data_IF_043709196800
#
_entry.id   IF_043709196800
#
_cell.length_a   1.000
_cell.length_b   1.000
_cell.length_c   1.000
_cell.angle_alpha   90.00
_cell.angle_beta   90.00
_cell.angle_gamma   90.00
#
_symmetry.space_group_name_H-M   'P 1'
#
loop_
_entity.id
_entity.type
_entity.pdbx_description
1 polymer ?
#
# COMPACT_ATOMS: atom_id res chain seq x y z
N UNK A 1 2.46 -54.69 -0.60
CA UNK A 1 2.49 -54.61 -2.04
C UNK A 1 1.25 -54.59 -2.51
N UNK A 2 0.91 -53.54 -3.12
CA UNK A 2 -0.64 -53.21 -3.41
C UNK A 2 -0.31 -52.73 -5.03
N UNK A 3 0.50 -52.81 -5.47
CA UNK A 3 1.18 -51.83 -6.78
C UNK A 3 0.23 -52.22 -7.88
N UNK A 4 -0.81 -52.18 -7.68
CA UNK A 4 -2.00 -52.39 -8.64
C UNK A 4 -1.36 -51.78 -10.12
N UNK A 5 -1.01 -52.04 -10.80
CA UNK A 5 -0.46 -50.86 -12.66
C UNK A 5 -2.06 -50.47 -12.79
N UNK A 6 -2.12 -49.21 -11.68
CA UNK A 6 -2.73 -48.10 -12.56
C UNK A 6 -3.07 -48.04 -14.17
N UNK A 7 -4.21 -48.24 -14.65
CA UNK A 7 -4.36 -48.27 -15.98
C UNK A 7 -3.95 -46.52 -16.99
N UNK A 8 -3.71 -46.20 -17.53
CA UNK A 8 -2.64 -44.97 -18.01
C UNK A 8 -3.69 -43.81 -18.27
N UNK A 9 -4.96 -44.78 -18.19
CA UNK A 9 -6.82 -43.36 -17.77
C UNK A 9 -6.31 -42.86 -16.57
N UNK A 10 -6.45 -43.89 -15.32
CA UNK A 10 -6.40 -43.70 -14.27
C UNK A 10 -5.15 -42.97 -13.65
N UNK A 11 -3.98 -42.80 -14.00
CA UNK A 11 -2.82 -42.17 -14.18
C UNK A 11 -3.51 -40.93 -14.52
N UNK A 12 -3.79 -40.51 -15.67
CA UNK A 12 -3.98 -39.00 -15.98
C UNK A 12 -5.39 -38.34 -14.77
N UNK A 13 -6.49 -39.14 -14.08
CA UNK A 13 -7.70 -38.51 -13.79
C UNK A 13 -6.79 -38.49 -12.59
N UNK A 14 -5.60 -39.25 -11.89
CA UNK A 14 -5.47 -38.95 -10.67
C UNK A 14 -4.37 -38.10 -10.54
N UNK A 15 -3.60 -37.53 -11.74
CA UNK A 15 -2.75 -36.66 -12.37
C UNK A 15 -3.84 -35.35 -12.31
N UNK A 16 -4.75 -35.41 -12.47
CA UNK A 16 -6.00 -34.48 -13.02
C UNK A 16 -6.54 -34.00 -11.79
N UNK A 17 -6.55 -34.73 -10.59
CA UNK A 17 -7.09 -35.08 -9.40
C UNK A 17 -6.42 -34.08 -8.71
N UNK A 18 -4.73 -34.76 -8.66
CA UNK A 18 -4.26 -33.94 -7.62
C UNK A 18 -3.55 -32.70 -8.26
N UNK A 19 -3.87 -31.86 -9.65
CA UNK A 19 -3.19 -30.97 -9.92
C UNK A 19 -4.21 -29.83 -9.61
N UNK A 20 -5.96 -30.37 -9.76
CA UNK A 20 -7.40 -29.43 -9.54
C UNK A 20 -7.14 -29.59 -7.63
N UNK A 21 -7.19 -30.70 -7.06
CA UNK A 21 -6.36 -30.45 -5.29
C UNK A 21 -5.75 -29.04 -5.32
N UNK A 22 -4.38 -29.35 -6.01
CA UNK A 22 -3.11 -28.58 -5.25
C UNK A 22 -3.86 -26.63 -5.94
N UNK A 23 -4.07 -26.74 -7.37
CA UNK A 23 -5.21 -25.73 -7.34
C UNK A 23 -5.92 -25.06 -6.42
N UNK A 24 -7.43 -25.69 -5.77
CA UNK A 24 -8.02 -25.23 -5.16
C UNK A 24 -7.34 -25.58 -3.00
N UNK A 25 -5.87 -26.07 -3.12
CA UNK A 25 -4.85 -25.77 -1.91
C UNK A 25 -4.29 -24.56 -2.05
N UNK A 26 -4.21 -24.06 -3.07
CA UNK A 26 -3.26 -22.75 -3.57
C UNK A 26 -3.94 -21.51 -3.58
N UNK A 27 -5.53 -21.40 -3.48
CA UNK A 27 -6.70 -20.67 -3.27
C UNK A 27 -6.38 -20.53 -1.71
N UNK A 28 -5.52 -19.05 -1.45
CA UNK A 28 -5.36 -18.66 0.11
C UNK A 28 -6.85 -18.87 0.71
N UNK A 29 -6.96 -19.00 2.01
CA UNK A 29 -7.94 -19.32 2.69
C UNK A 29 -9.17 -17.63 2.77
N UNK A 30 -10.30 -17.40 2.26
CA UNK A 30 -10.87 -16.22 2.19
C UNK A 30 -10.93 -16.20 3.69
N UNK A 31 -11.05 -16.57 4.73
CA UNK A 31 -10.65 -16.04 6.32
C UNK A 31 -10.13 -15.21 6.67
N UNK A 32 -8.25 -15.93 5.77
CA UNK A 32 -6.79 -14.78 5.99
C UNK A 32 -7.26 -13.57 5.14
N UNK A 33 -7.84 -13.74 3.77
CA UNK A 33 -8.31 -12.24 3.51
C UNK A 33 -8.94 -11.62 3.91
N UNK A 34 -9.91 -11.50 4.11
CA UNK A 34 -10.96 -11.12 5.31
C UNK A 34 -10.17 -10.23 6.64
N UNK A 35 -9.61 -11.29 7.12
CA UNK A 35 -8.43 -10.69 8.52
C UNK A 35 -7.65 -9.94 7.91
N UNK A 36 -6.64 -10.19 6.62
CA UNK A 36 -6.07 -8.52 5.94
C UNK A 36 -7.28 -7.33 6.10
N UNK A 37 -7.97 -7.65 5.44
CA UNK A 37 -9.33 -6.17 5.43
C UNK A 37 -9.69 -5.78 6.31
N UNK A 38 -9.88 -6.44 7.39
CA UNK A 38 -9.77 -5.85 8.93
C UNK A 38 -8.81 -5.30 9.73
N UNK A 39 -7.59 -5.62 8.97
CA UNK A 39 -6.39 -4.91 9.35
C UNK A 39 -6.56 -3.86 8.95
N UNK A 40 -6.94 -3.85 7.48
CA UNK A 40 -6.74 -1.93 6.46
C UNK A 40 -8.33 -1.53 7.31
N UNK A 41 -9.12 -1.99 7.53
CA UNK A 41 -10.28 -0.80 8.18
C UNK A 41 -9.71 -0.76 9.57
N UNK A 42 -9.07 -1.44 9.87
CA UNK A 42 -8.50 -1.04 11.54
C UNK A 42 -7.35 0.73 11.10
N UNK A 43 -6.52 0.17 10.32
CA UNK A 43 -5.48 1.34 9.61
C UNK A 43 -6.14 2.29 9.48
N UNK A 44 -7.41 2.36 8.48
CA UNK A 44 -8.19 3.72 7.76
C UNK A 44 -8.81 4.64 9.18
N UNK A 45 -9.27 3.46 10.51
CA UNK A 45 -10.11 4.40 11.79
C UNK A 45 -8.34 4.98 12.26
N UNK A 46 -7.79 4.31 12.55
CA UNK A 46 -5.87 5.16 13.10
C UNK A 46 -5.63 6.47 11.95
N UNK A 47 -5.86 6.29 11.08
CA UNK A 47 -5.65 7.69 9.41
C UNK A 47 -6.34 8.30 10.78
N UNK A 48 -7.55 8.35 9.97
CA UNK A 48 -8.38 9.52 10.83
C UNK A 48 -8.56 9.76 12.24
N UNK A 49 -8.09 8.99 12.91
CA UNK A 49 -7.95 9.91 14.23
C UNK A 49 -6.67 10.49 14.25
N UNK A 50 -5.64 10.24 13.50
CA UNK A 50 -4.39 10.99 13.10
C UNK A 50 -4.91 12.50 12.85
N UNK A 51 -5.47 12.25 11.60
CA UNK A 51 -6.18 13.68 11.19
C UNK A 51 -7.17 14.81 11.86
N UNK A 52 -7.68 13.98 12.83
CA UNK A 52 -8.20 14.83 13.80
C UNK A 52 -7.08 15.22 14.25
N UNK A 53 -6.01 15.15 15.07
CA UNK A 53 -5.02 15.66 15.87
C UNK A 53 -4.21 16.77 14.75
N UNK A 54 -4.38 16.21 13.80
CA UNK A 54 -3.73 17.20 13.04
C UNK A 54 -4.42 18.43 12.67
N UNK A 55 -5.84 18.52 12.33
CA UNK A 55 -6.74 19.45 12.08
C UNK A 55 -6.52 20.25 13.41
N UNK A 56 -6.50 20.01 14.69
CA UNK A 56 -6.33 20.51 15.56
C UNK A 56 -4.93 21.39 15.90
N UNK A 57 -3.72 20.44 15.58
CA UNK A 57 -2.39 21.55 15.54
C UNK A 57 -2.59 22.47 14.45
N UNK A 58 -3.29 22.32 13.16
CA UNK A 58 -3.33 23.60 12.54
C UNK A 58 -4.17 24.47 12.80
N UNK A 59 -5.03 24.27 13.35
CA UNK A 59 -5.58 25.22 14.44
C UNK A 59 -5.16 26.00 15.19
N UNK A 60 -4.24 25.75 15.56
CA UNK A 60 -3.43 26.23 16.77
C UNK A 60 -2.31 27.32 15.92
N UNK A 61 -1.76 26.13 14.92
CA UNK A 61 -0.94 27.48 14.20
C UNK A 61 -1.75 28.44 13.34
N UNK A 62 -3.04 28.74 12.90
CA UNK A 62 -3.88 29.47 12.71
C UNK A 62 -4.22 30.58 13.94
N UNK A 63 -4.26 30.33 15.05
CA UNK A 63 -4.39 31.08 16.38
C UNK A 63 -3.50 31.72 16.55
N UNK A 64 -2.25 31.29 16.85
CA UNK A 64 -0.99 31.86 17.20
C UNK A 64 -0.65 33.05 16.06
N UNK A 65 -0.76 32.91 14.46
CA UNK A 65 -0.35 33.84 13.56
C UNK A 65 -1.46 34.66 13.94
N UNK A 66 -2.75 34.77 14.05
CA UNK A 66 -3.71 35.70 14.27
C UNK A 66 -3.46 36.62 15.43
N UNK A 67 -2.88 35.99 16.68
CA UNK A 67 -2.21 36.66 17.63
C UNK A 67 -0.80 37.31 17.36
N UNK A 68 -0.08 36.73 16.69
CA UNK A 68 0.98 37.39 16.38
C UNK A 68 1.64 37.21 14.71
N UNK A 69 1.22 37.61 13.96
CA UNK A 69 1.48 37.36 12.34
C UNK A 69 3.10 37.72 12.29
N UNK A 70 4.39 38.51 12.83
CA UNK A 70 5.18 38.31 12.76
C UNK A 70 6.17 37.26 13.23
N UNK A 71 5.68 36.62 14.01
CA UNK A 71 6.43 35.61 14.53
C UNK A 71 5.83 34.38 14.39
N UNK A 72 4.62 34.01 14.37
CA UNK A 72 3.68 32.81 14.23
C UNK A 72 3.50 32.78 12.51
N UNK A 73 3.65 33.85 11.70
CA UNK A 73 3.15 33.75 10.32
C UNK A 73 4.03 32.79 9.36
N UNK A 74 5.05 32.81 9.52
CA UNK A 74 6.04 32.09 8.70
C UNK A 74 6.13 30.44 9.01
N UNK A 75 6.10 30.38 10.39
CA UNK A 75 5.53 28.99 10.95
C UNK A 75 3.99 28.67 10.58
N UNK A 76 3.20 29.17 10.14
CA UNK A 76 2.16 28.66 9.81
C UNK A 76 1.82 28.38 8.32
N UNK A 77 2.55 29.21 7.69
CA UNK A 77 2.85 29.21 6.07
C UNK A 77 3.67 27.82 5.60
N UNK A 78 4.59 27.53 6.39
CA UNK A 78 5.41 26.13 6.31
C UNK A 78 4.67 25.08 6.70
N UNK A 79 3.72 25.22 7.64
CA UNK A 79 2.79 24.46 8.01
C UNK A 79 1.76 23.74 6.98
N UNK A 80 1.32 24.75 6.72
CA UNK A 80 0.21 24.84 4.97
C UNK A 80 0.58 24.33 4.03
N UNK A 81 2.06 24.56 3.76
CA UNK A 81 2.40 23.97 2.54
C UNK A 81 2.52 22.37 2.81
N UNK A 82 3.67 22.56 4.08
CA UNK A 82 3.61 20.78 4.61
C UNK A 82 2.05 19.96 4.42
N UNK A 83 0.94 20.73 4.94
CA UNK A 83 -0.23 20.01 4.91
C UNK A 83 -0.66 19.65 3.14
N UNK A 84 -0.73 20.67 2.46
CA UNK A 84 -0.86 20.27 1.27
C UNK A 84 -0.33 19.93 -0.22
N UNK A 85 0.87 19.66 0.61
CA UNK A 85 1.91 18.33 -0.57
C UNK A 85 1.58 17.12 0.57
N UNK A 86 1.35 16.83 1.65
CA UNK A 86 0.79 15.95 2.24
C UNK A 86 -0.50 15.29 1.69
N UNK A 87 -1.22 15.99 1.63
CA UNK A 87 -2.75 15.91 0.94
C UNK A 87 -2.82 15.57 -0.49
N UNK A 88 -1.51 16.11 -1.29
CA UNK A 88 -1.74 15.62 -2.29
C UNK A 88 -0.93 14.50 -2.93
N UNK A 89 0.17 13.85 -1.97
CA UNK A 89 0.67 12.53 -1.71
C UNK A 89 -0.53 11.76 -1.82
N UNK A 90 -0.96 11.88 -0.42
CA UNK A 90 -1.75 10.72 -0.02
C UNK A 90 -3.38 10.61 -1.04
N UNK A 91 -3.87 11.65 -1.48
CA UNK A 91 -4.78 11.46 -2.21
C UNK A 91 -4.02 10.77 -3.62
N UNK A 92 -2.99 10.56 -4.33
CA UNK A 92 -2.60 9.94 -5.43
C UNK A 92 -2.37 8.57 -4.87
N UNK A 93 -2.27 8.40 -3.26
CA UNK A 93 -2.16 6.85 -2.58
C UNK A 93 -3.51 6.19 -2.90
N UNK A 94 -4.30 7.20 -2.41
CA UNK A 94 -6.01 6.64 -2.55
C UNK A 94 -6.49 6.72 -4.43
N UNK A 95 -5.73 7.07 -5.07
CA UNK A 95 -6.14 6.94 -6.91
C UNK A 95 -5.48 6.00 -7.09
N UNK A 96 -4.33 5.46 -6.97
CA UNK A 96 -3.84 4.23 -7.21
C UNK A 96 -4.46 2.74 -6.27
N UNK A 97 -4.86 3.17 -5.21
CA UNK A 97 -5.83 2.01 -4.58
C UNK A 97 -6.74 1.82 -5.26
N UNK A 98 -7.26 2.76 -5.67
CA UNK A 98 -8.67 2.43 -6.35
C UNK A 98 -7.92 2.47 -7.67
N UNK A 99 -7.08 2.66 -8.20
CA UNK A 99 -7.04 2.16 -9.87
C UNK A 99 -6.92 0.70 -9.80
N UNK A 100 -6.01 0.17 -8.76
CA UNK A 100 -5.77 -1.38 -9.20
C UNK A 100 -7.02 -2.23 -8.44
N UNK A 101 -7.76 -1.72 -7.61
CA UNK A 101 -9.03 -2.22 -7.13
C UNK A 101 -9.83 -2.62 -8.71
N UNK A 102 -9.73 -1.55 -9.31
CA UNK A 102 -10.54 -1.37 -10.07
C UNK A 102 -9.82 -1.96 -11.73
N UNK A 103 -8.62 -2.56 -11.82
CA UNK A 103 -8.05 -3.22 -12.41
C UNK A 103 -8.36 -4.98 -12.64
N UNK A 104 -8.47 -5.37 -10.98
CA UNK A 104 -8.44 -6.30 -10.41
C UNK A 104 -9.85 -7.23 -10.75
N UNK A 105 -11.28 -6.05 -11.55
CA UNK A 105 -12.19 -6.59 -11.54
C UNK A 105 -13.19 -5.21 -10.95
N UNK A 106 -12.95 -4.33 -9.92
CA UNK A 106 -13.69 -3.63 -9.05
C UNK A 106 -14.21 -4.58 -7.77
N UNK A 107 -14.82 -3.44 -6.97
CA UNK A 107 -14.82 -3.84 -5.83
C UNK A 107 -16.10 -4.74 -5.61
N UNK A 108 -16.04 -5.63 -4.14
CA UNK A 108 -17.03 -6.22 -3.62
C UNK A 108 -18.28 -6.00 -3.05
N UNK A 109 -19.42 -5.99 -4.53
CA UNK A 109 -20.37 -5.53 -4.37
C UNK A 109 -21.47 -5.59 -3.77
N UNK A 110 -21.67 -6.99 -2.67
CA UNK A 110 -21.99 -7.61 -1.43
C UNK A 110 -21.68 -7.07 -0.33
N UNK A 111 -20.00 -6.01 0.01
CA UNK A 111 -20.09 -5.91 0.80
C UNK A 111 -20.95 -4.36 1.09
N UNK A 112 -20.91 -3.73 -0.29
CA UNK A 112 -21.66 -1.83 0.10
C UNK A 112 -20.22 -1.40 0.33
N UNK A 113 -19.03 -1.54 -0.09
CA UNK A 113 -17.35 -0.69 0.22
C UNK A 113 -16.95 -0.79 -1.23
N UNK A 114 -16.62 0.24 -1.46
CA UNK A 114 -15.61 0.34 -2.65
C UNK A 114 -14.55 0.10 -2.34
N UNK A 115 -13.62 0.35 -0.80
CA UNK A 115 -12.29 0.06 -0.86
C UNK A 115 -11.95 -1.48 -0.27
N UNK A 116 -13.04 -2.45 -0.86
CA UNK A 116 -13.43 -3.74 -0.68
C UNK A 116 -13.14 -4.31 -1.89
N UNK A 117 -11.63 -5.20 -2.38
CA UNK A 117 -11.40 -5.77 -3.52
C UNK A 117 -12.23 -6.72 -4.11
N UNK A 118 -13.24 -7.14 -4.90
CA UNK A 118 -13.78 -8.40 -5.02
C UNK A 118 -12.97 -9.89 -5.09
N UNK A 119 -11.69 -9.96 -5.40
CA UNK A 119 -10.50 -10.30 -5.91
C UNK A 119 -9.34 -10.13 -4.90
N UNK A 120 -9.70 -10.06 -3.68
CA UNK A 120 -8.43 -10.33 -2.37
C UNK A 120 -7.20 -10.81 -2.58
N UNK A 121 -7.37 -11.80 -3.32
CA UNK A 121 -6.12 -13.45 -3.56
C UNK A 121 -5.56 -13.03 -4.52
N UNK A 122 -5.79 -12.11 -5.66
CA UNK A 122 -5.24 -11.82 -6.74
C UNK A 122 -4.27 -11.68 -6.87
N UNK A 123 -2.73 -12.20 -7.53
CA UNK A 123 -1.21 -12.21 -7.63
C UNK A 123 -0.85 -11.02 -8.70
N UNK A 124 -2.19 -11.10 -9.49
CA UNK A 124 -1.50 -10.70 -10.95
C UNK A 124 -1.84 -9.20 -10.87
N UNK A 125 -3.38 -8.56 -10.60
CA UNK A 125 -3.66 -7.00 -10.54
C UNK A 125 -2.73 -6.02 -10.31
N UNK A 126 -1.94 -6.85 -8.63
CA UNK A 126 -0.97 -5.25 -8.20
C UNK A 126 -0.39 -5.51 -9.00
N UNK A 127 1.22 -6.38 -9.93
CA UNK A 127 2.29 -6.08 -10.68
C UNK A 127 1.82 -5.73 -12.12
N UNK A 128 0.56 -6.22 -12.55
CA UNK A 128 -0.01 -5.67 -14.00
C UNK A 128 0.26 -3.83 -13.50
N UNK A 129 -0.33 -3.62 -12.80
CA UNK A 129 -0.94 -2.36 -12.52
C UNK A 129 -0.14 -1.65 -12.08
N UNK A 130 1.25 -1.84 -11.07
CA UNK A 130 2.88 -1.31 -10.65
C UNK A 130 3.43 -1.52 -11.59
N UNK A 131 3.83 -2.46 -11.52
CA UNK A 131 5.14 -2.71 -12.48
C UNK A 131 4.80 -2.31 -14.18
N UNK A 132 3.95 -3.30 -14.81
CA UNK A 132 4.17 -3.26 -16.32
C UNK A 132 3.16 -2.19 -16.88
N UNK A 133 2.15 -1.40 -16.49
CA UNK A 133 1.85 -0.03 -16.37
C UNK A 133 2.78 0.98 -15.85
N UNK A 134 3.37 0.58 -15.17
CA UNK A 134 4.59 1.80 -14.89
C UNK A 134 4.02 3.02 -13.55
N UNK A 135 2.98 2.41 -12.92
CA UNK A 135 2.34 3.55 -11.78
C UNK A 135 3.38 3.36 -10.51
N UNK A 136 4.06 1.83 -10.52
CA UNK A 136 4.99 1.88 -9.43
C UNK A 136 5.92 2.89 -9.24
N UNK A 137 6.78 3.27 -10.81
CA UNK A 137 7.61 3.94 -10.57
C UNK A 137 7.10 5.23 -10.10
N UNK A 138 5.84 5.94 -10.76
CA UNK A 138 5.13 6.81 -10.16
C UNK A 138 5.12 7.31 -8.80
N UNK A 139 4.62 6.52 -8.22
CA UNK A 139 4.31 6.52 -6.68
C UNK A 139 5.67 6.26 -6.38
N UNK A 140 7.51 5.67 -6.20
CA UNK A 140 7.96 6.22 -5.67
C UNK A 140 8.50 7.09 -6.17
N UNK A 141 8.52 7.86 -7.55
CA UNK A 141 8.69 9.25 -7.71
C UNK A 141 8.23 10.53 -6.75
N UNK A 142 6.99 10.12 -6.72
CA UNK A 142 6.43 11.07 -6.12
C UNK A 142 6.31 11.02 -4.22
N UNK A 143 7.22 9.54 -3.93
CA UNK A 143 7.38 9.49 -2.19
C UNK A 143 8.68 9.83 -2.46
N UNK A 144 9.82 9.95 -3.29
CA UNK A 144 11.19 10.37 -2.75
C UNK A 144 11.10 12.24 -3.44
N UNK A 145 10.05 13.06 -3.79
CA UNK A 145 9.60 14.30 -3.97
C UNK A 145 9.61 14.66 -2.93
N UNK A 146 8.68 14.27 -2.07
CA UNK A 146 8.09 14.37 -0.47
C UNK A 146 9.16 14.00 0.66
N UNK A 147 9.95 13.28 0.61
CA UNK A 147 10.79 12.85 1.29
C UNK A 147 11.65 14.28 1.27
N UNK A 148 12.31 14.42 0.44
CA UNK A 148 13.36 15.44 -0.02
C UNK A 148 12.36 16.87 0.47
N UNK A 149 11.93 17.13 -0.22
CA UNK A 149 10.96 18.21 0.65
C UNK A 149 10.90 17.98 2.18
N UNK A 150 10.53 17.10 2.74
CA UNK A 150 10.33 17.33 4.08
C UNK A 150 11.80 16.83 5.31
N UNK A 151 12.64 16.47 3.92
CA UNK A 151 14.33 16.85 4.96
C UNK A 151 14.54 18.50 4.33
N UNK A 152 14.23 19.26 3.61
CA UNK A 152 13.97 20.92 3.80
C UNK A 152 13.59 21.04 5.02
N UNK A 153 12.39 20.97 5.22
CA UNK A 153 11.76 21.07 5.98
C UNK A 153 12.26 21.18 7.56
N UNK A 154 12.85 19.92 7.48
CA UNK A 154 13.66 19.04 8.72
C UNK A 154 14.60 19.82 9.34
N UNK A 155 15.28 20.53 8.95
CA UNK A 155 16.96 21.36 8.61
C UNK A 155 17.19 21.67 10.13
N UNK A 156 18.12 20.48 10.63
CA UNK A 156 18.64 20.98 11.90
C UNK A 156 18.09 20.20 13.20
N UNK A 157 17.35 19.22 12.83
CA UNK A 157 17.00 17.99 13.72
C UNK A 157 17.57 17.14 12.73
N UNK A 158 18.72 16.10 13.40
CA UNK A 158 19.01 14.99 12.79
C UNK A 158 17.78 14.10 13.06
N UNK A 159 17.30 14.07 14.20
CA UNK A 159 16.53 12.82 14.70
C UNK A 159 15.27 12.58 13.68
N UNK A 160 14.78 13.95 13.44
CA UNK A 160 13.30 13.49 12.47
C UNK A 160 13.88 13.38 10.65
N UNK A 161 15.18 14.12 10.56
CA UNK A 161 16.03 13.72 9.40
C UNK A 161 16.37 11.71 9.04
N UNK A 162 16.64 11.64 10.35
CA UNK A 162 17.30 10.04 9.94
C UNK A 162 15.87 9.52 10.06
N UNK A 163 14.50 9.78 11.03
CA UNK A 163 13.14 9.01 11.10
C UNK A 163 12.57 9.30 9.45
N UNK A 164 12.86 10.12 8.69
CA UNK A 164 12.35 10.49 7.72
C UNK A 164 13.00 9.24 6.49
N UNK A 165 14.21 9.18 6.33
CA UNK A 165 15.14 8.33 5.64
C UNK A 165 14.71 6.79 5.88
N UNK A 166 14.46 6.37 6.96
CA UNK A 166 13.56 5.50 7.63
C UNK A 166 12.49 4.76 6.71
N UNK A 167 11.89 5.94 7.04
CA UNK A 167 10.29 5.77 6.57
C UNK A 167 10.11 5.70 5.32
N UNK A 168 10.62 6.20 4.81
CA UNK A 168 10.55 6.56 2.99
C UNK A 168 11.97 5.83 2.48
N UNK A 169 12.45 4.63 2.94
CA UNK A 169 13.31 4.06 2.32
C UNK A 169 12.93 3.28 0.95
N UNK A 170 13.45 3.74 0.32
CA UNK A 170 13.18 3.57 -1.77
C UNK A 170 14.38 2.80 -2.14
N UNK A 171 15.17 2.31 -1.34
CA UNK A 171 16.25 1.18 -1.96
C UNK A 171 15.77 -0.16 -2.60
N UNK A 172 16.73 -0.55 -3.61
CA UNK A 172 16.59 -1.89 -4.02
C UNK A 172 16.85 -2.98 -3.00
N UNK A 173 16.13 -3.84 -3.14
CA UNK A 173 16.43 -5.15 -1.83
C UNK A 173 16.92 -6.30 -2.43
N UNK A 174 17.84 -7.15 -1.81
CA UNK A 174 18.19 -8.49 -1.97
C UNK A 174 17.06 -9.30 -1.31
N UNK A 175 17.25 -10.13 -2.67
CA UNK A 175 16.03 -11.33 -2.27
C UNK A 175 16.76 -12.46 -2.82
N UNK A 176 16.92 -13.91 -2.43
CA UNK A 176 17.43 -15.16 -2.80
C UNK A 176 18.91 -14.63 -3.18
N UNK A 177 19.84 -13.79 -3.25
CA UNK A 177 21.10 -13.03 -3.79
C UNK A 177 21.26 -12.07 -5.16
N UNK A 178 19.85 -11.91 -5.19
CA UNK A 178 19.63 -11.29 -6.64
C UNK A 178 18.96 -9.91 -6.05
N UNK A 179 19.50 -8.78 -6.55
CA UNK A 179 19.12 -7.73 -6.10
C UNK A 179 17.99 -7.42 -7.15
N UNK A 180 16.40 -6.94 -6.51
CA UNK A 180 15.05 -7.06 -6.51
C UNK A 180 14.58 -5.31 -6.91
N UNK A 181 14.10 -4.35 -7.47
CA UNK A 181 13.80 -3.16 -7.32
C UNK A 181 12.93 -3.13 -5.88
N UNK A 182 12.46 -1.57 -5.35
CA UNK A 182 11.70 -1.77 -4.41
C UNK A 182 10.04 -1.76 -5.17
N UNK A 183 9.84 -1.19 -6.09
CA UNK A 183 8.83 -1.72 -6.66
C UNK A 183 8.49 -2.82 -6.62
N UNK A 184 9.00 -4.07 -7.48
CA UNK A 184 9.23 -5.51 -7.20
C UNK A 184 8.74 -5.86 -6.47
N UNK A 185 9.65 -5.80 -5.08
CA UNK A 185 9.54 -6.12 -3.57
C UNK A 185 8.09 -5.78 -3.01
N UNK A 186 7.61 -4.70 -3.09
CA UNK A 186 6.02 -4.17 -2.47
C UNK A 186 4.92 -4.96 -3.24
N UNK A 187 5.19 -5.11 -4.46
CA UNK A 187 4.31 -5.43 -5.73
C UNK A 187 3.86 -6.58 -6.10
N UNK A 188 5.35 -7.47 -6.02
CA UNK A 188 5.34 -8.85 -7.06
C UNK A 188 4.80 -9.71 -5.69
N UNK A 189 4.25 -11.06 -6.34
CA UNK A 189 3.89 -12.05 -5.86
C UNK A 189 3.14 -11.90 -4.11
N UNK A 190 2.31 -10.94 -3.84
CA UNK A 190 1.64 -10.48 -2.49
C UNK A 190 0.04 -10.35 -3.29
N UNK A 191 -0.85 -11.17 -2.41
CA UNK A 191 -1.96 -10.47 -2.69
C UNK A 191 -2.59 -9.19 -2.59
N UNK A 192 -3.45 -8.87 -3.36
CA UNK A 192 -3.76 -7.71 -3.68
C UNK A 192 -4.62 -7.04 -2.11
N UNK A 193 -5.24 -7.71 -1.29
CA UNK A 193 -5.11 -7.25 -0.06
C UNK A 193 -4.47 -6.72 0.48
N UNK A 194 -3.23 -7.30 0.60
CA UNK A 194 -1.99 -7.09 1.20
C UNK A 194 -1.26 -6.35 0.71
N UNK A 195 -1.10 -5.51 -0.45
CA UNK A 195 -0.50 -4.71 -1.02
C UNK A 195 -1.43 -3.40 -1.04
N UNK A 196 -2.94 -3.24 -0.63
CA UNK A 196 -4.09 -2.32 -0.46
C UNK A 196 -3.66 -2.25 1.22
N UNK A 197 -3.22 -2.69 1.93
CA UNK A 197 -3.00 -2.09 3.33
C UNK A 197 -1.45 -2.08 3.43
#
# INVERSE_FOLDING_TARGET
MAGGNLTPRQKMINMMYLVLTALLALNVSREVMDAFYEVMVSQEASIETVEKQNSSIYTAFEAAAAENPVKAGPWRDKANDVKSRSAALYQQIEDLKRGVIEASGGADEESGDPNKPQKMDDLEASPNYFLIQGNGAKLKAALADYREFMKTEAEGNDLLMNSLEGTFDLSDHKHDGTTISWEQHKFEHFPLISVLT
#
